data_IF_602959256272
#
_entry.id   IF_602959256272
#
_cell.length_a   1.000
_cell.length_b   1.000
_cell.length_c   1.000
_cell.angle_alpha   90.00
_cell.angle_beta   90.00
_cell.angle_gamma   90.00
#
_symmetry.space_group_name_H-M   'P 1'
#
loop_
_entity.id
_entity.type
_entity.pdbx_description
1 polymer ?
#
# COMPACT_ATOMS: atom_id res chain seq x y z
N UNK A 1 14.14 12.11 -30.58
CA UNK A 1 13.93 11.24 -31.03
C UNK A 1 12.94 10.67 -29.91
N UNK A 2 11.84 9.80 -29.91
CA UNK A 2 10.74 9.31 -29.06
C UNK A 2 10.87 7.75 -28.66
N UNK A 3 10.66 7.48 -27.18
CA UNK A 3 10.97 6.28 -26.95
C UNK A 3 9.63 5.56 -27.33
N UNK A 4 9.54 4.26 -27.60
CA UNK A 4 8.10 3.61 -27.54
C UNK A 4 7.09 3.45 -26.44
N UNK A 5 5.81 3.25 -26.91
CA UNK A 5 4.88 2.86 -25.76
C UNK A 5 5.51 1.26 -24.72
N UNK A 6 6.45 -0.26 -25.08
CA UNK A 6 6.97 -0.88 -24.68
C UNK A 6 8.52 -0.73 -24.40
N UNK A 7 9.00 0.62 -24.33
CA UNK A 7 10.19 0.78 -23.63
C UNK A 7 10.10 0.31 -22.49
N UNK A 8 11.22 -0.56 -22.07
CA UNK A 8 11.13 -0.91 -20.07
C UNK A 8 11.03 0.29 -19.14
N UNK A 9 12.37 1.72 -19.87
CA UNK A 9 12.24 2.50 -18.65
C UNK A 9 11.27 3.28 -18.72
N UNK A 10 10.40 3.35 -19.83
CA UNK A 10 9.05 3.99 -19.75
C UNK A 10 7.99 3.28 -18.87
N UNK A 11 7.90 2.18 -19.02
CA UNK A 11 7.17 1.01 -18.44
C UNK A 11 7.47 1.25 -16.57
N UNK A 12 8.67 1.21 -15.95
CA UNK A 12 8.98 1.62 -15.01
C UNK A 12 8.25 2.98 -14.53
N UNK A 13 8.83 3.97 -15.20
CA UNK A 13 7.87 5.32 -14.77
C UNK A 13 6.66 5.40 -15.09
N UNK A 14 5.80 4.79 -15.58
CA UNK A 14 5.17 4.68 -15.35
C UNK A 14 4.01 3.29 -14.15
N UNK A 15 4.86 2.31 -13.38
CA UNK A 15 4.19 1.56 -12.77
C UNK A 15 4.75 2.40 -11.31
N UNK A 16 5.16 2.94 -11.41
CA UNK A 16 5.81 3.60 -10.10
C UNK A 16 4.60 5.26 -9.89
N UNK A 17 4.20 5.81 -11.07
CA UNK A 17 3.34 6.78 -11.31
C UNK A 17 1.81 5.96 -10.55
N UNK A 18 1.54 4.86 -11.28
CA UNK A 18 0.24 4.19 -10.66
C UNK A 18 0.68 3.79 -9.01
N UNK A 19 1.48 3.19 -8.44
CA UNK A 19 1.79 3.28 -7.11
C UNK A 19 1.44 4.70 -6.35
N UNK A 20 1.61 5.55 -7.12
CA UNK A 20 1.16 7.50 -6.03
C UNK A 20 -0.36 6.97 -6.29
N UNK A 21 -0.26 7.05 -7.79
CA UNK A 21 -2.25 6.98 -7.96
C UNK A 21 -3.03 6.26 -6.46
N UNK A 22 -2.66 5.03 -6.76
CA UNK A 22 -3.11 3.74 -5.99
C UNK A 22 -2.95 4.61 -4.04
N UNK A 23 -1.89 5.20 -3.41
CA UNK A 23 -1.82 5.69 -2.14
C UNK A 23 -2.62 6.45 -2.22
N UNK A 24 -2.46 7.97 -2.99
CA UNK A 24 -3.00 8.83 -2.97
C UNK A 24 -4.32 9.26 -3.38
N UNK A 25 -4.82 8.22 -4.39
CA UNK A 25 -6.58 8.76 -4.97
C UNK A 25 -7.03 7.10 -4.55
N UNK A 26 -6.43 5.97 -4.85
CA UNK A 26 -7.14 4.73 -4.40
C UNK A 26 -7.59 4.52 -3.25
N UNK A 27 -6.55 4.27 -2.67
CA UNK A 27 -6.95 4.00 -1.19
C UNK A 27 -7.38 4.94 -0.01
N UNK A 28 -7.56 5.79 -0.62
CA UNK A 28 -8.33 7.14 0.67
C UNK A 28 -9.66 7.38 -0.14
N UNK A 29 -10.08 6.63 -1.32
CA UNK A 29 -11.59 6.43 -1.68
C UNK A 29 -12.18 5.08 -1.28
N UNK A 30 -11.15 4.31 -1.06
CA UNK A 30 -11.51 2.76 -0.65
C UNK A 30 -12.01 2.69 0.80
N UNK A 31 -11.18 3.64 1.56
CA UNK A 31 -10.87 3.74 2.98
C UNK A 31 -12.43 4.15 3.27
N UNK A 32 -12.92 5.60 2.37
CA UNK A 32 -14.18 6.40 2.30
C UNK A 32 -15.19 5.66 2.10
N UNK A 33 -15.10 4.70 1.41
CA UNK A 33 -16.05 3.67 0.99
C UNK A 33 -17.23 2.77 1.70
N UNK A 34 -15.32 2.09 2.61
CA UNK A 34 -15.79 0.88 3.40
C UNK A 34 -16.14 1.69 4.79
N UNK A 35 -15.92 3.13 5.50
CA UNK A 35 -16.53 3.74 6.37
C UNK A 35 -17.76 3.78 6.09
N UNK A 36 -18.29 4.42 5.21
CA UNK A 36 -19.76 4.58 5.00
C UNK A 36 -20.40 3.20 4.71
N UNK A 37 -19.98 2.25 4.10
CA UNK A 37 -20.57 0.90 4.07
C UNK A 37 -20.93 0.22 5.78
N UNK A 38 -19.76 0.59 6.51
CA UNK A 38 -19.52 0.66 7.93
C UNK A 38 -21.29 1.08 8.84
N UNK A 39 -21.17 2.50 8.55
CA UNK A 39 -22.14 3.26 8.91
C UNK A 39 -24.00 2.74 8.65
N UNK A 40 -24.28 2.60 7.67
CA UNK A 40 -24.97 2.22 6.96
C UNK A 40 -25.14 0.99 7.57
N UNK A 41 -24.20 -0.36 8.33
CA UNK A 41 -24.67 -0.97 8.66
C UNK A 41 -24.92 -1.05 9.87
N UNK A 42 -24.59 0.12 10.97
CA UNK A 42 -25.08 0.48 11.67
C UNK A 42 -26.25 1.79 11.93
N UNK A 43 -26.98 2.09 10.97
CA UNK A 43 -28.19 2.87 10.71
C UNK A 43 -28.27 3.94 11.28
N UNK A 44 -26.44 4.54 10.92
CA UNK A 44 -26.14 5.60 11.15
C UNK A 44 -26.13 6.73 9.84
N UNK A 45 -26.67 7.71 9.80
CA UNK A 45 -26.93 8.49 8.96
C UNK A 45 -25.44 8.48 7.72
N UNK A 46 -25.67 8.43 6.24
CA UNK A 46 -24.51 8.17 5.49
C UNK A 46 -23.77 9.58 5.15
N UNK A 47 -24.85 10.53 4.60
CA UNK A 47 -24.82 11.78 4.37
C UNK A 47 -24.29 12.94 5.16
N UNK A 48 -23.67 12.38 6.40
CA UNK A 48 -23.28 13.06 7.68
C UNK A 48 -21.99 13.88 6.98
N UNK A 49 -21.46 13.42 6.11
CA UNK A 49 -19.90 13.69 5.52
C UNK A 49 -20.43 14.73 4.22
N UNK A 50 -21.72 14.99 3.79
CA UNK A 50 -22.00 15.95 2.85
C UNK A 50 -22.49 17.26 3.43
N UNK A 51 -22.98 17.19 4.69
CA UNK A 51 -23.39 17.95 5.91
C UNK A 51 -22.61 19.16 5.56
N UNK A 52 -22.62 19.69 5.24
CA UNK A 52 -22.06 21.47 5.32
C UNK A 52 -22.02 21.81 6.42
N UNK A 53 -21.14 23.03 7.09
CA UNK A 53 -21.56 23.68 8.79
C UNK A 53 -21.80 24.92 7.70
N UNK A 54 -22.92 25.49 8.76
CA UNK A 54 -23.49 27.18 8.36
C UNK A 54 -22.74 28.01 8.00
N UNK A 55 -22.87 29.46 6.85
CA UNK A 55 -21.99 30.07 6.39
C UNK A 55 -21.89 31.36 7.70
N UNK A 56 -20.91 31.62 8.40
CA UNK A 56 -20.42 32.35 9.34
C UNK A 56 -21.20 34.06 8.44
N UNK A 57 -20.63 34.08 7.55
CA UNK A 57 -21.38 35.32 6.75
C UNK A 57 -23.10 35.65 7.40
N UNK A 58 -23.87 34.96 7.16
CA UNK A 58 -25.44 34.78 6.54
C UNK A 58 -25.69 34.20 8.26
N UNK A 59 -25.04 34.06 9.16
CA UNK A 59 -25.63 32.87 10.63
C UNK A 59 -24.46 33.94 11.25
N UNK A 60 -24.59 35.02 11.63
CA UNK A 60 -23.51 35.58 12.40
C UNK A 60 -23.29 34.91 13.97
N UNK A 61 -24.51 35.02 14.64
CA UNK A 61 -24.90 34.19 15.73
C UNK A 61 -24.70 33.09 15.90
N UNK A 62 -25.09 32.26 15.28
CA UNK A 62 -24.63 30.39 15.60
C UNK A 62 -23.30 29.92 15.40
N UNK A 63 -22.74 29.38 17.02
CA UNK A 63 -21.73 29.52 17.27
C UNK A 63 -21.40 28.75 16.20
N UNK A 64 -22.06 27.14 15.81
CA UNK A 64 -21.12 26.21 14.77
C UNK A 64 -21.21 26.89 13.54
N UNK A 65 -21.39 27.82 12.69
CA UNK A 65 -21.51 28.40 11.62
C UNK A 65 -19.66 28.81 11.55
N UNK A 66 -19.39 28.76 10.31
CA UNK A 66 -17.87 28.44 9.71
C UNK A 66 -17.81 29.97 8.33
N UNK A 67 -16.62 30.51 9.01
CA UNK A 67 -16.41 31.11 7.82
C UNK A 67 -15.79 30.61 6.34
N UNK A 68 -16.56 30.07 5.61
CA UNK A 68 -16.17 29.75 4.17
C UNK A 68 -14.68 30.58 3.69
N UNK A 69 -13.47 29.09 3.72
CA UNK A 69 -12.23 29.61 3.20
C UNK A 69 -12.09 28.53 1.64
N UNK A 70 -11.45 29.37 0.91
CA UNK A 70 -11.07 28.09 -0.42
C UNK A 70 -10.16 27.16 0.06
N UNK A 71 -10.48 25.97 0.00
CA UNK A 71 -9.29 25.18 0.51
C UNK A 71 -8.47 24.54 -1.23
N UNK A 72 -7.53 25.39 -1.23
CA UNK A 72 -6.86 24.86 -2.17
C UNK A 72 -6.39 23.33 -2.32
N UNK A 73 -7.03 22.38 -3.28
CA UNK A 73 -6.77 21.32 -3.77
C UNK A 73 -5.46 20.75 -4.33
N UNK A 74 -4.71 19.99 -3.43
CA UNK A 74 -3.30 19.79 -3.56
C UNK A 74 -3.37 18.74 -4.95
N UNK A 75 -2.80 19.16 -6.31
CA UNK A 75 -3.00 18.13 -7.11
C UNK A 75 -1.33 17.15 -6.85
N UNK A 76 -1.79 15.90 -7.77
CA UNK A 76 -1.21 14.89 -7.51
C UNK A 76 0.50 15.24 -8.21
N UNK A 77 1.45 15.57 -8.17
CA UNK A 77 2.32 15.93 -8.73
C UNK A 77 2.86 14.82 -9.19
N UNK A 78 3.67 14.42 -10.77
CA UNK A 78 4.29 13.21 -11.20
C UNK A 78 5.70 13.44 -11.68
N UNK A 79 6.09 14.37 -11.12
CA UNK A 79 7.38 14.60 -11.68
C UNK A 79 8.33 13.57 -10.70
N UNK A 80 9.39 13.24 -11.04
CA UNK A 80 10.37 12.43 -10.95
C UNK A 80 10.60 12.53 -8.90
N UNK A 81 11.11 14.02 -8.73
CA UNK A 81 11.24 14.52 -7.33
C UNK A 81 10.39 14.10 -6.35
N UNK A 82 8.89 14.71 -6.62
CA UNK A 82 7.73 14.15 -6.08
C UNK A 82 7.74 13.03 -5.92
N UNK A 83 8.15 11.78 -6.34
CA UNK A 83 8.03 10.33 -6.76
C UNK A 83 9.37 9.24 -6.04
N UNK A 84 9.21 9.35 -4.61
CA UNK A 84 10.57 8.98 -3.69
C UNK A 84 11.35 7.48 -4.78
N UNK A 85 9.92 6.67 -5.07
CA UNK A 85 10.79 5.36 -5.81
C UNK A 85 11.29 6.16 -7.19
N UNK A 86 11.24 7.11 -7.73
CA UNK A 86 11.63 7.70 -9.19
C UNK A 86 13.23 7.21 -9.04
N UNK A 87 14.05 7.16 -8.18
CA UNK A 87 14.81 7.12 -8.18
C UNK A 87 16.00 5.67 -8.95
N UNK A 88 14.78 4.47 -8.79
CA UNK A 88 14.83 3.33 -8.71
C UNK A 88 14.90 2.89 -10.33
N UNK A 89 13.95 3.67 -10.90
CA UNK A 89 13.21 3.94 -12.33
C UNK A 89 14.01 3.79 -13.21
N UNK A 90 15.49 4.80 -13.39
CA UNK A 90 16.47 4.82 -13.61
C UNK A 90 17.11 4.27 -14.71
N UNK A 91 17.74 4.44 -15.76
CA UNK A 91 18.93 3.18 -16.29
C UNK A 91 20.29 2.80 -15.39
N UNK A 92 21.44 2.05 -15.16
CA UNK A 92 22.36 1.61 -14.86
C UNK A 92 22.26 1.14 -12.89
N UNK A 93 20.54 1.57 -12.70
CA UNK A 93 20.77 0.38 -11.35
C UNK A 93 20.48 -0.77 -11.29
N UNK A 94 20.82 -1.12 -10.38
CA UNK A 94 20.94 -2.56 -9.57
C UNK A 94 19.49 -3.34 -9.72
N UNK A 95 18.74 -4.15 -10.31
CA UNK A 95 17.70 -4.83 -10.53
C UNK A 95 17.25 -6.28 -9.84
N UNK A 96 18.34 -7.26 -9.89
CA UNK A 96 18.16 -8.37 -9.20
C UNK A 96 18.64 -8.33 -7.85
N UNK A 97 18.19 -9.25 -7.01
CA UNK A 97 18.83 -8.74 -5.54
C UNK A 97 18.78 -10.30 -5.50
N UNK A 98 19.82 -10.89 -4.45
CA UNK A 98 19.83 -11.98 -3.55
C UNK A 98 18.66 -11.74 -2.90
N UNK A 99 17.81 -13.57 -2.99
CA UNK A 99 17.48 -13.57 -1.62
C UNK A 99 17.18 -13.16 -0.08
N UNK A 100 18.34 -13.13 0.13
CA UNK A 100 19.01 -12.47 1.39
C UNK A 100 19.06 -10.82 1.38
N UNK A 101 19.06 -10.38 0.65
CA UNK A 101 18.86 -8.73 -0.08
C UNK A 101 17.41 -8.84 -0.03
N UNK A 102 16.45 -9.40 -0.71
CA UNK A 102 15.38 -9.21 -0.80
C UNK A 102 14.94 -8.99 0.69
N UNK A 103 15.28 -9.91 1.79
CA UNK A 103 15.04 -10.02 3.18
C UNK A 103 14.49 -8.93 3.70
N UNK A 104 15.74 -8.22 3.51
CA UNK A 104 16.73 -7.27 4.23
C UNK A 104 15.91 -6.09 3.63
N UNK A 105 16.06 -5.84 2.67
CA UNK A 105 14.91 -4.68 1.73
C UNK A 105 13.85 -4.64 2.25
N UNK A 106 13.31 -6.00 2.09
CA UNK A 106 11.54 -5.95 3.16
C UNK A 106 11.36 -6.04 4.32
N UNK A 107 12.26 -5.79 4.62
CA UNK A 107 12.24 -5.86 6.79
C UNK A 107 12.73 -3.99 6.73
N UNK A 108 13.65 -3.50 5.70
CA UNK A 108 13.85 -1.92 6.06
C UNK A 108 12.51 -1.40 5.61
N UNK A 109 12.27 -1.48 4.14
CA UNK A 109 11.14 -0.39 3.78
C UNK A 109 9.76 -0.79 4.06
N UNK A 110 9.36 -2.02 4.70
CA UNK A 110 8.21 -2.38 5.02
C UNK A 110 7.30 -3.02 3.74
N UNK A 111 6.67 -3.59 3.87
CA UNK A 111 5.84 -4.52 2.65
C UNK A 111 4.92 -3.71 2.26
N UNK A 112 5.25 -2.15 1.37
CA UNK A 112 4.67 -1.18 0.97
C UNK A 112 4.28 -2.17 -0.67
N UNK A 113 3.27 -2.00 -0.73
CA UNK A 113 2.37 -3.25 -2.03
C UNK A 113 3.07 -3.12 -3.18
N UNK A 114 3.64 -4.20 -3.51
CA UNK A 114 4.08 -4.67 -5.56
C UNK A 114 5.42 -5.53 -5.07
N UNK A 115 5.78 -5.59 -4.57
CA UNK A 115 6.82 -6.72 -4.92
C UNK A 115 6.84 -8.06 -4.82
N UNK A 116 5.58 -8.83 -3.89
CA UNK A 116 5.55 -9.61 -3.61
C UNK A 116 4.22 -10.60 -3.17
N UNK A 117 3.33 -10.15 -3.64
CA UNK A 117 1.78 -11.16 -3.33
C UNK A 117 2.01 -12.57 -4.60
N UNK A 118 3.19 -13.66 -3.76
CA UNK A 118 2.69 -14.72 -4.06
C UNK A 118 2.09 -15.54 -2.40
N UNK A 119 1.24 -15.48 -2.49
CA UNK A 119 0.79 -16.74 -1.12
C UNK A 119 1.44 -18.07 -0.96
N UNK A 120 2.05 -18.06 -2.11
CA UNK A 120 2.15 -19.26 -2.51
C UNK A 120 3.37 -19.81 -2.23
N UNK A 121 4.77 -18.77 -2.18
CA UNK A 121 5.84 -18.56 -1.82
C UNK A 121 5.42 -18.66 0.28
N UNK A 122 4.59 -18.24 0.70
CA UNK A 122 4.54 -18.43 2.11
C UNK A 122 4.34 -19.86 2.55
N UNK A 123 3.20 -19.95 1.68
CA UNK A 123 2.49 -21.26 1.65
C UNK A 123 4.14 -22.39 1.61
N UNK A 124 4.57 -22.19 1.12
CA UNK A 124 5.69 -22.82 0.79
C UNK A 124 6.53 -23.21 1.88
N UNK A 125 7.05 -21.73 2.47
CA UNK A 125 7.76 -21.61 3.35
C UNK A 125 7.10 -22.30 4.87
N UNK A 126 5.97 -22.23 4.86
CA UNK A 126 4.76 -22.77 6.24
C UNK A 126 5.18 -24.71 5.86
N UNK A 127 4.92 -25.01 4.73
CA UNK A 127 5.18 -26.37 4.74
C UNK A 127 6.42 -26.79 4.64
N UNK A 128 7.17 -26.33 4.75
CA UNK A 128 8.68 -26.68 4.57
C UNK A 128 9.56 -26.66 6.21
N UNK A 129 8.88 -25.44 6.83
CA UNK A 129 8.73 -25.79 8.59
C UNK A 129 7.70 -26.83 9.42
N UNK A 130 6.57 -27.07 8.92
CA UNK A 130 6.13 -28.41 8.87
C UNK A 130 6.61 -29.94 8.64
N UNK A 131 7.01 -29.74 7.83
CA UNK A 131 7.52 -31.13 7.47
C UNK A 131 9.27 -31.14 8.28
N UNK A 132 9.65 -30.23 8.66
CA UNK A 132 11.39 -29.89 9.03
C UNK A 132 10.60 -30.57 10.96
N UNK A 133 9.94 -29.91 11.64
CA UNK A 133 9.21 -30.12 12.61
C UNK A 133 8.54 -32.15 13.01
N UNK A 134 8.41 -32.40 11.89
CA UNK A 134 8.21 -33.76 11.74
C UNK A 134 9.51 -34.75 11.84
N UNK A 135 10.14 -34.07 10.90
CA UNK A 135 11.63 -35.02 10.72
C UNK A 135 12.11 -35.02 12.13
N UNK A 136 12.44 -33.92 12.61
CA UNK A 136 13.12 -33.79 14.42
C UNK A 136 12.27 -34.08 15.38
N UNK A 137 10.70 -34.55 15.02
CA UNK A 137 10.27 -35.31 16.33
C UNK A 137 10.73 -36.75 15.86
N UNK A 138 10.61 -37.43 14.51
CA UNK A 138 10.58 -38.79 14.32
C UNK A 138 12.64 -38.77 14.72
N UNK A 139 13.71 -38.19 14.39
CA UNK A 139 14.59 -38.42 14.59
C UNK A 139 14.15 -38.34 16.87
N UNK A 140 14.38 -37.29 17.16
CA UNK A 140 13.68 -37.77 18.34
C UNK A 140 13.15 -38.91 19.26
N UNK A 141 12.18 -39.34 18.32
CA UNK A 141 11.46 -41.20 18.71
C UNK A 141 12.39 -41.89 18.66
N UNK A 142 13.37 -42.14 17.25
CA UNK A 142 14.63 -43.07 17.54
C UNK A 142 15.02 -43.22 18.17
N UNK A 143 15.82 -42.00 18.57
CA UNK A 143 17.10 -41.88 19.93
C UNK A 143 16.34 -42.48 20.91
N UNK A 144 15.30 -42.54 21.44
CA UNK A 144 14.43 -42.78 22.68
C UNK A 144 14.67 -44.68 22.44
N UNK A 145 14.41 -44.58 20.91
CA UNK A 145 14.28 -46.62 20.92
C UNK A 145 15.14 -47.45 21.09
N UNK A 146 16.88 -46.69 21.20
CA UNK A 146 17.90 -47.32 20.81
C UNK A 146 18.59 -47.12 22.25
N UNK A 147 17.78 -46.48 23.04
CA UNK A 147 18.12 -46.70 24.79
C UNK A 147 17.34 -47.58 25.35
#
# INVERSE_FOLDING_TARGET
MGKGLRSKVKRRFRTIKRIHVREHVEKPNLKKLNDRIKSMLNNKDIYQDLVRPPNKFLHPDDENAVIPQHKITKKIDFRSEALPLSGFATVGNRRKYNLTEQISLKNEFGGNANFFENTEVSKMIEEMHKRSKEVMKVIQNNEQKDK
#
